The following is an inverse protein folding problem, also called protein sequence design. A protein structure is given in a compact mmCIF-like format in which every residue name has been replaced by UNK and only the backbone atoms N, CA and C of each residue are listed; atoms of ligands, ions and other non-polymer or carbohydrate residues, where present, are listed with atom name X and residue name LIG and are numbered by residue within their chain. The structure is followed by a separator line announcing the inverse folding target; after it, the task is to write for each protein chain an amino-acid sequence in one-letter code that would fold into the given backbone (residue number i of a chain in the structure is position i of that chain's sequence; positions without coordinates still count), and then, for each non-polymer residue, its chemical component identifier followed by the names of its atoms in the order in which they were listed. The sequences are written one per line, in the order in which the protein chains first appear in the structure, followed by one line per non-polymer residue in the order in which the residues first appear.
data_IF_415078644177
#
_entry.id   IF_415078644177
#
_cell.length_a   1.000
_cell.length_b   1.000
_cell.length_c   1.000
_cell.angle_alpha   90.00
_cell.angle_beta   90.00
_cell.angle_gamma   90.00
#
_symmetry.space_group_name_H-M   'P 1'
#
loop_
_entity.id
_entity.type
_entity.pdbx_description
1 polymer ?
#
# COMPACT_ATOMS: atom_id res chain seq x y z
N UNK A 1 -6.46 0.72 -3.33
CA UNK A 1 -5.58 1.84 -4.28
C UNK A 1 -6.32 2.75 -4.54
N UNK A 2 -5.95 3.73 -4.54
CA UNK A 2 -6.64 4.41 -5.57
C UNK A 2 -5.98 4.59 -6.84
N UNK A 3 -6.15 5.13 -7.87
CA UNK A 3 -6.20 4.33 -9.30
C UNK A 3 -4.74 4.60 -9.37
N UNK A 4 -3.90 3.60 -9.91
CA UNK A 4 -2.32 3.69 -10.00
C UNK A 4 -2.11 4.01 -11.73
N UNK A 5 -1.60 5.14 -11.87
CA UNK A 5 -1.16 5.86 -13.49
C UNK A 5 0.67 5.37 -13.34
N UNK A 6 1.20 5.02 -14.85
CA UNK A 6 1.94 5.39 -15.17
C UNK A 6 2.42 5.93 -16.06
N UNK A 7 3.40 7.15 -16.10
CA UNK A 7 4.06 7.96 -17.34
C UNK A 7 5.34 7.26 -17.71
N UNK A 8 5.21 6.80 -18.80
CA UNK A 8 6.73 6.06 -19.62
C UNK A 8 7.71 7.49 -19.71
N UNK A 9 9.13 6.61 -19.70
CA UNK A 9 10.14 7.34 -19.64
C UNK A 9 10.27 8.23 -21.40
N UNK A 10 10.40 9.58 -20.90
CA UNK A 10 10.66 10.41 -22.77
C UNK A 10 9.13 10.43 -22.88
N UNK A 11 8.01 10.27 -21.87
CA UNK A 11 5.94 10.48 -22.40
C UNK A 11 6.26 11.58 -21.31
N UNK A 12 5.02 12.24 -21.97
CA UNK A 12 3.99 12.99 -21.02
C UNK A 12 2.59 12.31 -20.58
N UNK A 13 2.29 11.47 -21.43
CA UNK A 13 0.98 10.49 -21.65
C UNK A 13 1.04 9.40 -20.19
N UNK A 14 -0.12 10.22 -19.50
CA UNK A 14 -0.01 9.02 -17.98
C UNK A 14 -1.23 8.26 -18.66
N UNK A 15 -1.03 6.86 -18.22
CA UNK A 15 -2.08 5.49 -18.09
C UNK A 15 -2.39 5.38 -17.06
N UNK A 16 -3.94 4.86 -17.11
CA UNK A 16 -4.25 4.23 -15.67
C UNK A 16 -3.62 2.60 -16.70
N UNK A 17 -3.51 2.45 -15.11
CA UNK A 17 -3.17 0.76 -14.86
C UNK A 17 -4.38 -0.13 -14.05
N UNK A 18 -5.22 -0.69 -14.72
CA UNK A 18 -6.43 -1.41 -14.56
C UNK A 18 -5.82 -2.51 -13.94
N UNK A 19 -6.39 -2.84 -12.65
CA UNK A 19 -6.15 -4.20 -12.23
C UNK A 19 -8.06 -4.56 -11.96
N UNK A 20 -7.69 -6.16 -12.20
CA UNK A 20 -8.82 -6.69 -11.95
C UNK A 20 -9.57 -7.28 -10.53
N UNK A 21 -9.95 -5.72 -9.66
CA UNK A 21 -10.72 -5.95 -8.86
C UNK A 21 -11.89 -7.11 -8.24
N UNK A 22 -11.61 -8.17 -7.62
CA UNK A 22 -12.16 -9.48 -7.46
C UNK A 22 -13.26 -8.83 -6.91
N UNK A 23 -13.10 -7.98 -5.80
CA UNK A 23 -13.83 -7.33 -5.06
C UNK A 23 -14.14 -6.10 -4.77
N UNK A 24 -14.88 -5.23 -5.75
CA UNK A 24 -14.69 -3.78 -6.44
C UNK A 24 -15.43 -3.16 -5.25
N UNK A 25 -15.98 -3.79 -3.88
CA UNK A 25 -16.47 -2.99 -2.91
C UNK A 25 -15.74 -3.14 -1.62
N UNK A 26 -14.86 -3.44 -1.66
CA UNK A 26 -13.41 -3.68 -1.09
C UNK A 26 -12.59 -2.64 -1.45
N UNK A 27 -11.29 -2.15 -0.28
CA UNK A 27 -10.46 -1.88 -0.66
C UNK A 27 -9.68 -2.63 -1.14
N UNK A 28 -9.03 -3.01 -2.26
CA UNK A 28 -7.97 -3.61 -2.62
C UNK A 28 -6.62 -3.80 -1.54
N UNK A 29 -6.22 -3.06 -1.24
CA UNK A 29 -5.02 -3.24 -0.12
C UNK A 29 -5.39 -3.91 1.54
N UNK A 30 -6.69 -3.45 1.84
CA UNK A 30 -7.34 -4.63 2.53
C UNK A 30 -7.34 -5.55 1.74
N UNK A 31 -8.32 -6.09 0.95
CA UNK A 31 -8.15 -7.79 0.51
C UNK A 31 -6.30 -8.51 0.66
N UNK A 32 -5.44 -7.42 -0.01
CA UNK A 32 -4.14 -8.01 -0.01
C UNK A 32 -3.61 -8.69 1.47
N UNK A 33 -3.96 -7.56 2.35
CA UNK A 33 -3.46 -7.65 3.52
C UNK A 33 -4.03 -8.98 4.39
N UNK A 34 -5.54 -8.95 4.05
CA UNK A 34 -6.40 -10.12 4.81
C UNK A 34 -5.43 -11.43 4.16
N UNK A 35 -5.41 -11.59 2.48
CA UNK A 35 -5.01 -12.42 2.01
C UNK A 35 -3.34 -12.89 2.76
N UNK A 36 -2.50 -11.73 3.17
CA UNK A 36 -1.45 -12.04 3.20
C UNK A 36 -1.39 -12.81 4.73
N UNK A 37 -2.11 -12.23 5.52
CA UNK A 37 -2.66 -12.78 7.01
C UNK A 37 -3.27 -14.03 6.79
N UNK A 38 -3.93 -14.67 5.83
CA UNK A 38 -4.61 -16.16 5.56
C UNK A 38 -3.49 -17.49 5.21
N UNK A 39 -2.43 -16.90 4.55
CA UNK A 39 -1.56 -17.88 4.37
C UNK A 39 0.02 -17.58 4.50
N UNK A 40 0.05 -18.91 5.34
CA UNK A 40 1.45 -18.14 5.73
C UNK A 40 2.74 -18.15 4.99
N UNK A 41 2.72 -19.04 3.82
CA UNK A 41 3.67 -18.67 2.97
C UNK A 41 3.80 -17.35 1.80
N UNK A 42 2.69 -16.65 1.79
CA UNK A 42 2.66 -15.35 1.62
C UNK A 42 3.14 -14.40 2.44
N UNK A 43 2.63 -14.44 4.27
CA UNK A 43 3.22 -13.85 5.15
C UNK A 43 4.98 -13.89 4.97
N UNK A 44 5.75 -15.64 4.92
CA UNK A 44 6.94 -15.37 4.79
C UNK A 44 7.36 -15.05 3.54
N UNK A 45 6.93 -14.97 2.43
CA UNK A 45 7.64 -14.27 1.15
C UNK A 45 7.31 -12.78 1.56
N UNK A 46 6.06 -11.97 2.15
CA UNK A 46 5.79 -10.57 2.03
C UNK A 46 4.93 -10.51 4.02
N UNK A 47 6.25 -10.36 4.31
CA UNK A 47 6.20 -10.19 5.88
C UNK A 47 5.40 -9.01 6.72
N UNK A 48 4.40 -8.96 7.04
CA UNK A 48 3.35 -7.60 7.24
C UNK A 48 4.44 -7.12 8.84
N UNK A 49 4.24 -5.90 8.31
CA UNK A 49 4.97 -4.98 9.42
C UNK A 49 4.42 -5.22 11.20
N UNK A 50 5.26 -5.25 12.22
CA UNK A 50 4.61 -5.44 13.31
C UNK A 50 3.76 -4.16 13.72
N UNK A 51 3.14 -4.20 14.90
CA UNK A 51 2.55 -3.06 15.65
C UNK A 51 3.71 -2.05 15.80
N UNK A 52 4.45 -2.38 16.59
CA UNK A 52 5.82 -1.42 16.90
C UNK A 52 6.66 -0.84 15.54
N UNK A 53 7.02 -1.36 14.92
CA UNK A 53 7.79 -1.01 13.95
C UNK A 53 6.49 -0.45 12.83
N UNK A 54 4.63 -0.22 12.74
CA UNK A 54 4.35 0.69 12.22
C UNK A 54 3.94 1.82 12.67
N UNK A 55 3.93 1.66 14.25
CA UNK A 55 4.22 2.81 14.75
C UNK A 55 5.41 3.69 15.07
N UNK A 56 6.77 3.21 14.69
CA UNK A 56 7.91 3.89 14.13
C UNK A 56 7.87 4.76 12.75
N UNK A 57 7.62 3.73 12.27
CA UNK A 57 7.00 4.41 10.73
C UNK A 57 6.31 5.58 10.79
N UNK A 58 4.82 5.43 11.49
CA UNK A 58 3.91 6.81 11.64
C UNK A 58 4.71 7.70 12.11
N UNK A 59 5.13 7.88 13.01
CA UNK A 59 6.22 8.88 13.84
C UNK A 59 7.57 9.39 12.93
N UNK A 60 8.01 8.47 11.70
CA UNK A 60 8.59 8.93 10.65
C UNK A 60 7.75 9.79 9.57
N UNK A 61 7.01 9.14 9.11
CA UNK A 61 5.88 9.62 8.16
C UNK A 61 5.97 11.44 8.84
N UNK A 62 5.16 11.34 10.18
CA UNK A 62 4.33 12.73 10.85
C UNK A 62 6.11 13.83 10.87
N UNK A 63 6.97 13.67 10.74
CA UNK A 63 8.32 14.39 11.25
C UNK A 63 8.71 14.61 9.66
N UNK A 64 8.62 13.73 8.55
CA UNK A 64 8.78 14.05 6.83
C UNK A 64 7.87 14.89 6.47
N UNK A 65 6.30 14.93 7.08
CA UNK A 65 5.38 15.33 5.95
C UNK A 65 4.99 16.88 7.07
N UNK A 66 5.72 17.16 8.37
CA UNK A 66 6.20 18.22 8.80
C UNK A 66 4.22 18.30 9.70
N UNK A 67 3.94 16.84 9.74
CA UNK A 67 2.54 17.05 10.33
C UNK A 67 2.57 17.32 12.03
N UNK A 68 2.33 18.79 12.57
CA UNK A 68 2.65 19.15 13.93
C UNK A 68 1.79 18.44 15.02
N UNK A 69 2.42 17.45 15.32
CA UNK A 69 1.80 16.52 16.49
C UNK A 69 2.40 17.12 18.00
N UNK A 70 1.60 18.32 18.90
CA UNK A 70 1.72 18.74 19.92
C UNK A 70 0.89 18.02 20.31
#
# INVERSE_FOLDING_TARGET
LEELFVCHKNSFKWENISFHNSYPKAKQGLCEEIAIMLDEKLEEKIPLVTLHLAKKFNKIAEEILGYDTK
#
